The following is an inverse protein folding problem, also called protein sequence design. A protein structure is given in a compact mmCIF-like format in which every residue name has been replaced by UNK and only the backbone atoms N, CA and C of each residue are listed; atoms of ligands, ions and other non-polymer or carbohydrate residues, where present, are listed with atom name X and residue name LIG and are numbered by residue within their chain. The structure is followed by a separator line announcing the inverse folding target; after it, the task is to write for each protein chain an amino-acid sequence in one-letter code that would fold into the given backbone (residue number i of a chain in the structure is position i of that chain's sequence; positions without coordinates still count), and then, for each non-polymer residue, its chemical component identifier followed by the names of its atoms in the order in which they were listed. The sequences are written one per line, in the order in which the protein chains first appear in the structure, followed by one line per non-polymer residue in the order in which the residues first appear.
data_IF_959132156115
#
_entry.id   IF_959132156115
#
_cell.length_a   1.000
_cell.length_b   1.000
_cell.length_c   1.000
_cell.angle_alpha   90.00
_cell.angle_beta   90.00
_cell.angle_gamma   90.00
#
_symmetry.space_group_name_H-M   'P 1'
#
loop_
_entity.id
_entity.type
_entity.pdbx_description
1 polymer ?
#
# COMPACT_ATOMS: atom_id res chain seq x y z
N UNK A 1 -58.24 -37.81 12.16
CA UNK A 1 -58.21 -36.80 11.70
C UNK A 1 -57.61 -35.62 12.46
N UNK A 2 -56.61 -35.27 11.81
CA UNK A 2 -56.08 -34.30 12.36
C UNK A 2 -55.32 -34.09 13.63
N UNK A 3 -53.98 -33.81 13.63
CA UNK A 3 -53.10 -32.97 14.08
C UNK A 3 -53.07 -32.19 14.99
N UNK A 4 -51.79 -32.33 15.45
CA UNK A 4 -51.05 -30.61 16.41
C UNK A 4 -51.23 -30.57 17.57
N UNK A 5 -50.37 -29.98 18.76
CA UNK A 5 -48.96 -30.03 18.54
C UNK A 5 -48.38 -29.96 20.02
N UNK A 6 -46.80 -30.42 19.97
CA UNK A 6 -46.30 -29.95 21.05
C UNK A 6 -44.65 -31.17 21.82
N UNK A 7 -43.99 -31.46 20.79
CA UNK A 7 -42.58 -31.20 21.19
C UNK A 7 -41.97 -30.39 21.60
N UNK A 8 -41.68 -30.29 23.43
CA UNK A 8 -40.53 -29.76 23.93
C UNK A 8 -39.27 -30.32 23.45
N UNK A 9 -38.45 -29.65 22.50
CA UNK A 9 -37.10 -30.00 22.38
C UNK A 9 -36.08 -29.47 23.30
N UNK A 10 -35.44 -29.67 24.16
CA UNK A 10 -34.48 -29.42 25.19
C UNK A 10 -33.44 -28.86 24.40
N UNK A 11 -33.18 -27.51 24.14
CA UNK A 11 -31.73 -27.19 23.37
C UNK A 11 -30.96 -26.69 24.54
N UNK A 12 -30.14 -27.90 25.04
CA UNK A 12 -28.60 -28.36 25.66
C UNK A 12 -27.69 -27.22 25.09
N UNK A 13 -27.31 -25.89 25.42
CA UNK A 13 -26.61 -24.94 24.70
C UNK A 13 -24.85 -25.89 25.16
N UNK A 14 -24.73 -26.14 23.99
CA UNK A 14 -22.84 -25.97 24.00
C UNK A 14 -22.59 -25.36 23.62
N UNK A 15 -21.88 -24.48 24.49
CA UNK A 15 -21.32 -23.27 24.84
C UNK A 15 -19.85 -24.00 24.30
N UNK A 16 -19.45 -24.05 23.24
CA UNK A 16 -17.86 -24.24 22.85
C UNK A 16 -16.95 -23.04 23.26
N UNK A 17 -16.25 -23.17 24.08
CA UNK A 17 -15.19 -22.49 24.69
C UNK A 17 -14.46 -22.80 23.33
N UNK A 18 -14.05 -21.58 22.84
CA UNK A 18 -12.91 -21.17 21.70
C UNK A 18 -11.86 -21.02 22.62
N UNK A 19 -10.95 -22.15 23.45
CA UNK A 19 -9.83 -21.69 23.51
C UNK A 19 -8.94 -21.08 22.25
N UNK A 20 -8.41 -20.33 21.86
CA UNK A 20 -7.33 -19.54 21.40
C UNK A 20 -6.08 -20.92 21.35
N UNK A 21 -6.36 -21.78 20.29
CA UNK A 21 -5.26 -22.68 20.30
C UNK A 21 -3.96 -21.39 19.98
N UNK A 22 -2.76 -21.65 20.80
CA UNK A 22 -1.60 -20.80 20.07
C UNK A 22 -1.46 -21.29 18.61
N UNK A 23 -1.40 -20.23 17.79
CA UNK A 23 -0.76 -20.68 16.65
C UNK A 23 0.89 -21.02 17.08
N UNK A 24 1.00 -22.65 16.88
CA UNK A 24 2.63 -22.77 17.05
C UNK A 24 2.87 -22.97 15.87
N UNK A 25 3.71 -22.41 15.48
CA UNK A 25 4.67 -22.64 14.14
C UNK A 25 4.85 -23.92 14.08
N UNK A 26 4.61 -24.67 13.34
CA UNK A 26 4.72 -26.04 13.12
C UNK A 26 5.89 -25.97 13.21
N UNK A 27 6.96 -26.78 14.33
CA UNK A 27 8.66 -26.69 14.09
C UNK A 27 8.61 -27.98 13.36
N UNK A 28 7.81 -28.29 12.19
CA UNK A 28 8.22 -29.28 11.02
C UNK A 28 9.22 -28.21 9.48
N UNK A 29 9.68 -27.33 9.68
CA UNK A 29 10.67 -26.81 8.96
C UNK A 29 12.08 -26.77 9.21
N UNK A 30 12.81 -28.04 10.17
CA UNK A 30 14.00 -28.27 10.97
C UNK A 30 14.51 -29.61 10.57
N UNK A 31 14.44 -29.36 9.34
CA UNK A 31 15.12 -30.21 8.68
C UNK A 31 15.91 -29.48 7.55
N UNK A 32 16.87 -29.00 7.96
CA UNK A 32 18.25 -28.64 7.02
C UNK A 32 18.85 -27.24 7.00
N UNK A 33 17.82 -26.23 6.92
CA UNK A 33 18.53 -25.00 6.37
C UNK A 33 17.54 -23.97 7.13
N UNK A 34 18.30 -23.40 8.61
CA UNK A 34 17.81 -22.66 9.23
C UNK A 34 17.82 -21.18 8.41
N UNK A 35 16.70 -20.67 8.09
CA UNK A 35 16.33 -19.34 7.63
C UNK A 35 16.93 -18.07 7.97
N UNK A 36 18.14 -17.16 7.74
CA UNK A 36 18.75 -16.35 7.90
C UNK A 36 18.21 -15.09 8.01
N UNK A 37 17.55 -14.86 6.61
CA UNK A 37 16.81 -13.48 5.70
C UNK A 37 15.39 -13.96 4.91
N UNK A 38 14.51 -12.53 5.39
CA UNK A 38 13.70 -12.76 4.64
C UNK A 38 13.98 -11.82 3.58
N UNK A 39 12.99 -12.21 2.69
CA UNK A 39 12.89 -10.91 1.59
C UNK A 39 11.43 -10.98 1.39
N UNK A 40 10.93 -9.68 1.56
CA UNK A 40 9.27 -9.53 1.43
C UNK A 40 9.52 -8.48 0.06
N UNK A 41 8.49 -8.99 -0.94
CA UNK A 41 8.14 -8.24 -2.19
C UNK A 41 6.53 -8.06 -1.70
N UNK A 42 6.27 -6.73 -2.21
CA UNK A 42 4.89 -6.17 -2.07
C UNK A 42 4.92 -6.10 -4.04
N UNK A 43 3.99 -6.53 -4.55
CA UNK A 43 3.55 -5.77 -5.49
C UNK A 43 2.41 -5.24 -5.53
N UNK A 44 2.13 -3.88 -5.79
CA UNK A 44 1.47 -3.42 -5.85
C UNK A 44 0.12 -3.50 -7.04
N UNK A 45 -1.34 -3.98 -6.46
CA UNK A 45 -2.17 -3.98 -7.95
C UNK A 45 -1.96 -5.56 -8.23
N UNK A 46 -1.69 -6.46 -7.79
CA UNK A 46 -0.87 -7.75 -8.44
C UNK A 46 -2.03 -8.77 -8.01
N UNK A 47 -3.23 -9.13 -9.35
CA UNK A 47 -3.50 -9.72 -9.01
C UNK A 47 -3.29 -11.54 -8.64
N UNK A 48 -3.90 -12.72 -8.18
CA UNK A 48 -3.74 -13.69 -8.40
C UNK A 48 -3.79 -14.14 -9.37
N UNK A 49 -4.70 -13.73 -10.32
CA UNK A 49 -4.99 -14.21 -11.56
C UNK A 49 -3.80 -13.99 -12.73
N UNK A 50 -3.37 -12.71 -12.55
CA UNK A 50 -2.31 -12.07 -13.14
C UNK A 50 -1.27 -13.48 -12.86
N UNK A 51 -0.47 -13.53 -11.58
CA UNK A 51 0.58 -14.56 -11.40
C UNK A 51 0.39 -15.63 -12.26
N UNK A 52 -1.03 -16.32 -12.01
CA UNK A 52 -1.57 -17.60 -12.70
C UNK A 52 -1.28 -18.00 -13.87
N UNK A 53 -1.65 -16.24 -14.94
CA UNK A 53 -1.23 -15.97 -16.20
C UNK A 53 -0.28 -16.64 -16.52
N UNK A 54 0.41 -15.28 -15.92
CA UNK A 54 2.07 -15.19 -16.27
C UNK A 54 2.67 -16.37 -16.08
N UNK A 55 2.44 -17.42 -15.52
CA UNK A 55 3.50 -18.70 -14.84
C UNK A 55 2.90 -19.49 -15.86
N UNK A 56 1.74 -19.47 -16.48
CA UNK A 56 0.76 -20.30 -16.75
C UNK A 56 1.90 -20.27 -18.67
N UNK A 57 1.69 -18.58 -19.25
CA UNK A 57 2.48 -18.03 -20.55
C UNK A 57 3.95 -18.69 -20.41
N UNK A 58 4.94 -18.22 -19.14
CA UNK A 58 6.33 -17.47 -19.35
C UNK A 58 7.07 -18.96 -18.19
N UNK A 59 7.21 -20.18 -18.32
CA UNK A 59 7.50 -21.30 -17.73
C UNK A 59 9.03 -21.26 -16.54
N UNK A 60 9.96 -20.58 -17.71
CA UNK A 60 10.67 -20.09 -17.14
C UNK A 60 11.43 -18.91 -16.49
N UNK A 61 10.59 -17.89 -16.21
CA UNK A 61 10.20 -16.72 -15.31
C UNK A 61 10.31 -17.38 -13.65
N UNK A 62 10.86 -15.79 -13.39
CA UNK A 62 11.21 -15.56 -11.96
C UNK A 62 9.74 -16.26 -11.72
N UNK A 63 9.01 -15.64 -11.52
CA UNK A 63 7.62 -15.86 -11.08
C UNK A 63 7.26 -17.33 -11.24
N UNK A 64 7.38 -18.18 -11.88
CA UNK A 64 7.57 -19.92 -12.20
C UNK A 64 8.56 -20.56 -11.66
N UNK A 65 9.60 -19.81 -10.98
CA UNK A 65 10.44 -20.81 -10.77
C UNK A 65 10.11 -20.52 -8.99
N UNK A 66 9.92 -19.47 -8.47
CA UNK A 66 9.35 -19.20 -7.25
C UNK A 66 8.06 -20.31 -6.96
N UNK A 67 7.07 -20.06 -7.64
CA UNK A 67 5.93 -20.99 -8.00
C UNK A 67 6.23 -22.45 -7.71
N UNK A 68 7.02 -23.12 -8.74
CA UNK A 68 7.48 -24.31 -9.26
C UNK A 68 8.29 -25.12 -7.51
N UNK A 69 9.16 -24.37 -6.86
CA UNK A 69 9.56 -24.75 -5.70
C UNK A 69 9.46 -24.14 -4.51
N UNK A 70 8.12 -23.00 -4.13
CA UNK A 70 7.36 -22.28 -3.07
C UNK A 70 6.45 -23.34 -2.34
N UNK A 71 5.25 -22.25 -1.64
CA UNK A 71 4.18 -22.35 -1.85
C UNK A 71 3.14 -21.24 -1.90
N UNK A 72 2.12 -21.69 -2.85
CA UNK A 72 1.47 -20.88 -3.60
C UNK A 72 -0.08 -20.34 -2.89
N UNK A 73 -0.44 -19.40 -2.26
CA UNK A 73 -1.19 -19.41 -1.45
C UNK A 73 -2.64 -18.59 -2.68
N UNK A 74 -3.91 -19.54 -2.89
CA UNK A 74 -4.57 -19.54 -4.46
C UNK A 74 -5.81 -18.57 -3.45
N UNK A 75 -5.95 -18.78 -2.31
CA UNK A 75 -6.51 -17.86 -1.56
C UNK A 75 -6.18 -16.73 -0.76
N UNK A 76 -5.57 -16.21 -0.74
CA UNK A 76 -4.56 -14.76 -0.02
C UNK A 76 -5.81 -13.71 0.17
N UNK A 77 -6.04 -13.27 1.54
CA UNK A 77 -7.13 -12.07 1.12
C UNK A 77 -6.21 -11.32 1.89
N UNK A 78 -6.35 -10.21 1.50
CA UNK A 78 -5.98 -8.74 2.05
C UNK A 78 -6.68 -8.01 3.11
N UNK A 79 -6.56 -7.77 4.23
CA UNK A 79 -7.51 -7.30 5.42
C UNK A 79 -8.20 -6.16 4.88
N UNK A 80 -9.68 -6.22 4.92
CA UNK A 80 -10.60 -4.83 4.84
C UNK A 80 -10.41 -4.47 5.78
N UNK A 81 -10.27 -4.26 7.12
CA UNK A 81 -9.56 -3.15 8.46
C UNK A 81 -7.94 -3.32 8.34
N UNK A 82 -7.44 -2.29 8.85
CA UNK A 82 -6.04 -2.27 9.69
C UNK A 82 -6.05 -2.87 11.27
N UNK A 83 -5.34 -3.78 11.26
CA UNK A 83 -5.44 -4.68 12.68
C UNK A 83 -4.33 -3.66 13.33
N UNK A 84 -3.43 -2.73 12.75
CA UNK A 84 -2.42 -1.99 13.76
C UNK A 84 -2.87 -0.69 13.80
N UNK A 85 -3.84 0.01 13.56
CA UNK A 85 -4.80 0.97 14.09
C UNK A 85 -4.60 2.54 12.87
N UNK A 86 -4.33 1.71 11.80
CA UNK A 86 -4.00 2.81 10.73
C UNK A 86 -4.46 2.03 9.00
N UNK A 87 -5.47 2.96 9.33
CA UNK A 87 -7.17 2.16 8.11
C UNK A 87 -5.67 2.52 6.91
N UNK A 88 -5.78 3.61 6.18
CA UNK A 88 -4.94 4.12 4.96
C UNK A 88 -4.25 5.30 5.35
N UNK A 89 -3.17 5.31 4.30
CA UNK A 89 -2.33 6.33 4.31
C UNK A 89 -2.89 8.28 4.63
N UNK A 90 -3.62 8.49 3.68
CA UNK A 90 -4.16 8.71 3.47
C UNK A 90 -5.96 8.77 4.11
N UNK A 91 -6.35 9.09 5.44
CA UNK A 91 -7.24 8.92 5.86
C UNK A 91 -7.69 10.17 6.82
N UNK A 92 -9.00 9.80 7.75
CA UNK A 92 -9.59 10.89 8.65
C UNK A 92 -9.19 10.94 10.44
N UNK A 93 -8.45 11.78 10.98
CA UNK A 93 -8.52 10.98 12.28
C UNK A 93 -9.15 12.22 13.29
N UNK A 94 -9.83 11.45 14.22
CA UNK A 94 -10.76 12.86 15.26
C UNK A 94 -9.96 13.24 16.35
N UNK A 95 -8.20 12.32 16.51
CA UNK A 95 -7.08 13.20 17.70
C UNK A 95 -6.27 13.72 16.95
N UNK A 96 -6.60 14.26 15.81
CA UNK A 96 -5.57 15.31 15.49
C UNK A 96 -6.00 16.27 14.92
N UNK A 97 -4.95 17.56 14.87
CA UNK A 97 -5.09 18.83 13.92
C UNK A 97 -4.22 18.98 13.04
N UNK A 98 -4.82 20.48 12.57
CA UNK A 98 -4.44 20.64 11.35
C UNK A 98 -2.72 21.03 11.32
N UNK A 99 -1.94 20.64 10.23
CA UNK A 99 -0.65 21.23 10.10
C UNK A 99 0.08 22.69 10.97
N UNK A 100 -1.06 23.80 10.80
CA UNK A 100 -0.33 25.04 11.21
C UNK A 100 -0.72 25.06 12.67
N UNK A 101 -2.13 24.54 13.39
CA UNK A 101 -2.47 24.51 14.67
C UNK A 101 -1.57 24.10 15.26
N UNK A 102 -0.10 24.46 16.09
CA UNK A 102 1.60 24.33 16.47
C UNK A 102 1.00 24.44 18.22
N UNK A 103 -0.39 25.11 18.53
CA UNK A 103 -1.03 24.69 19.65
C UNK A 103 -2.21 23.73 20.19
N UNK A 104 -2.38 22.65 19.08
CA UNK A 104 -3.25 21.39 19.37
C UNK A 104 -4.95 22.31 20.13
N UNK A 105 -5.11 23.59 20.20
CA UNK A 105 -6.27 23.92 20.36
C UNK A 105 -7.22 24.10 19.75
N UNK A 106 -8.37 24.04 20.41
CA UNK A 106 -9.92 23.75 19.98
C UNK A 106 -10.59 22.06 19.97
N UNK A 107 -11.33 22.35 19.07
CA UNK A 107 -11.88 20.80 18.70
C UNK A 107 -10.78 19.99 17.40
N UNK A 108 -10.09 18.90 18.31
CA UNK A 108 -9.89 17.82 17.44
C UNK A 108 -10.38 17.42 16.17
N UNK A 109 -9.66 16.98 14.57
CA UNK A 109 -10.38 16.13 13.57
C UNK A 109 -9.53 17.15 12.81
N UNK A 110 -8.89 16.46 11.66
CA UNK A 110 -8.28 16.62 10.92
C UNK A 110 -7.37 15.56 9.97
N UNK A 111 -7.91 15.94 8.60
CA UNK A 111 -7.20 14.97 7.58
C UNK A 111 -5.23 14.47 8.26
N UNK A 112 -5.53 13.11 7.85
CA UNK A 112 -4.20 12.22 8.06
C UNK A 112 -3.50 12.16 6.66
N UNK A 113 -2.61 12.83 6.14
CA UNK A 113 -2.02 12.87 4.84
C UNK A 113 -0.67 12.41 5.15
N UNK A 114 -0.63 10.97 4.55
CA UNK A 114 0.95 10.77 4.63
C UNK A 114 1.26 9.69 2.96
N UNK A 115 1.29 11.29 1.89
CA UNK A 115 1.55 10.81 0.73
C UNK A 115 2.82 11.73 0.50
N UNK A 116 2.88 11.78 -0.64
CA UNK A 116 3.97 12.63 -1.18
C UNK A 116 4.05 14.48 -0.81
N UNK A 117 2.59 14.30 -0.37
CA UNK A 117 2.48 15.87 -0.12
C UNK A 117 3.01 16.66 0.89
N UNK A 118 3.14 15.72 2.00
CA UNK A 118 4.28 15.59 3.10
C UNK A 118 5.75 15.89 2.79
N UNK A 119 6.51 15.52 1.81
CA UNK A 119 7.88 16.04 1.52
C UNK A 119 8.39 17.24 1.15
N UNK A 120 10.19 17.23 1.70
CA UNK A 120 10.67 18.16 0.95
C UNK A 120 11.09 18.23 -0.21
N UNK A 121 10.97 19.57 -0.82
CA UNK A 121 11.05 19.88 -2.57
C UNK A 121 12.06 20.71 -2.54
N UNK A 122 12.79 20.19 -3.76
CA UNK A 122 13.31 21.27 -4.00
C UNK A 122 13.38 21.62 -5.96
N UNK A 123 14.04 22.94 -6.46
CA UNK A 123 14.01 22.93 -7.67
C UNK A 123 12.72 23.79 -8.36
N UNK A 124 12.66 23.75 -9.92
CA UNK A 124 11.62 24.22 -10.49
C UNK A 124 11.90 23.79 -11.68
N UNK A 125 10.84 22.09 -12.00
CA UNK A 125 10.01 22.06 -11.66
C UNK A 125 10.70 20.70 -10.32
N UNK A 126 9.36 21.08 -9.27
CA UNK A 126 9.88 20.30 -7.58
C UNK A 126 10.60 19.07 -8.05
N UNK A 127 11.15 18.97 -7.27
CA UNK A 127 11.84 16.97 -6.84
C UNK A 127 11.84 16.92 -5.60
N UNK A 128 11.34 16.06 -5.37
CA UNK A 128 11.36 15.74 -3.82
C UNK A 128 12.77 14.99 -3.39
N UNK A 129 13.21 15.68 -2.39
CA UNK A 129 14.47 15.33 -0.99
C UNK A 129 14.30 14.10 -0.97
N UNK A 130 13.21 13.11 -1.03
CA UNK A 130 13.02 12.07 -0.11
C UNK A 130 13.08 11.96 1.45
N UNK A 131 12.90 13.01 2.19
CA UNK A 131 12.39 13.30 2.92
C UNK A 131 11.22 14.25 3.73
N UNK A 132 10.80 13.85 4.97
CA UNK A 132 9.51 14.63 5.26
C UNK A 132 9.88 15.81 5.68
N UNK A 133 8.43 17.02 5.28
CA UNK A 133 8.79 18.18 6.00
C UNK A 133 7.79 18.12 7.36
N UNK A 134 8.44 18.03 8.76
CA UNK A 134 8.14 17.72 9.60
C UNK A 134 6.85 19.20 9.85
N UNK A 135 6.83 20.37 8.68
CA UNK A 135 5.50 21.37 8.95
C UNK A 135 4.25 21.28 8.27
N UNK A 136 4.51 20.01 6.95
CA UNK A 136 3.70 19.80 6.68
C UNK A 136 2.41 18.48 6.96
N UNK A 137 3.27 17.95 8.54
CA UNK A 137 2.48 16.84 9.34
C UNK A 137 1.24 17.44 10.10
N UNK A 138 0.22 16.68 10.48
CA UNK A 138 -0.65 17.21 10.86
C UNK A 138 -0.16 17.18 12.61
N UNK A 139 -0.54 17.65 13.56
CA UNK A 139 0.00 18.11 14.73
C UNK A 139 -1.31 17.05 15.61
N UNK A 140 -0.44 16.57 16.70
CA UNK A 140 -1.42 15.85 17.89
C UNK A 140 -0.93 16.09 18.92
N UNK A 141 -1.47 15.71 20.48
CA UNK A 141 -1.23 15.72 21.73
C UNK A 141 -0.44 14.38 22.20
N UNK A 142 0.72 14.70 22.36
CA UNK A 142 1.90 13.30 22.34
C UNK A 142 1.42 12.82 24.21
N UNK A 143 2.05 11.95 24.28
CA UNK A 143 1.73 11.39 26.07
C UNK A 143 2.38 12.10 26.86
N UNK A 144 3.23 13.42 26.83
CA UNK A 144 3.59 14.23 27.75
C UNK A 144 2.68 15.57 27.64
N UNK A 145 1.70 15.57 26.88
CA UNK A 145 1.14 16.47 26.77
C UNK A 145 1.63 17.79 26.31
N UNK A 146 2.10 17.55 24.78
CA UNK A 146 2.95 18.33 24.28
C UNK A 146 2.44 18.20 22.52
N UNK A 147 1.76 19.61 22.30
CA UNK A 147 1.66 19.54 20.60
C UNK A 147 2.70 19.41 19.61
N UNK A 148 2.70 18.42 19.32
CA UNK A 148 4.17 17.88 18.14
C UNK A 148 3.72 17.48 17.18
N UNK A 149 4.38 17.50 15.69
CA UNK A 149 4.40 16.89 14.45
C UNK A 149 3.77 15.57 14.83
N UNK A 150 2.81 14.67 14.01
CA UNK A 150 2.54 13.12 13.95
C UNK A 150 3.24 12.87 12.85
N UNK A 151 4.39 11.83 13.02
CA UNK A 151 4.78 11.11 11.68
C UNK A 151 4.31 9.99 11.91
N UNK A 152 4.26 9.88 10.66
CA UNK A 152 3.83 7.96 9.82
C UNK A 152 3.50 7.09 11.19
N UNK A 153 5.01 7.24 11.36
CA UNK A 153 5.25 5.86 12.58
C UNK A 153 4.25 6.09 13.37
N UNK A 154 4.04 7.21 13.99
CA UNK A 154 3.36 7.46 15.39
C UNK A 154 2.11 6.96 15.55
N UNK A 155 1.21 7.21 14.27
CA UNK A 155 -0.02 6.46 13.46
C UNK A 155 0.17 5.03 14.28
N UNK A 156 1.41 4.63 13.91
CA UNK A 156 0.78 3.10 14.36
C UNK A 156 0.90 2.42 15.52
N UNK A 157 -0.10 1.43 15.64
CA UNK A 157 -0.31 1.35 17.41
C UNK A 157 0.29 0.05 18.37
N UNK A 158 1.35 -0.91 17.40
CA UNK A 158 1.49 -2.32 17.16
C UNK A 158 2.84 -2.33 17.00
N UNK A 159 3.66 -2.61 17.65
CA UNK A 159 5.33 -3.21 17.20
C UNK A 159 5.39 -3.82 15.48
N UNK A 160 6.00 -3.29 14.18
CA UNK A 160 5.97 -3.99 13.77
C UNK A 160 6.78 -4.88 13.17
N UNK A 161 7.03 -5.83 12.37
CA UNK A 161 7.98 -6.84 12.51
C UNK A 161 9.40 -6.62 12.00
N UNK A 162 9.89 -5.31 11.66
CA UNK A 162 11.17 -4.76 11.24
C UNK A 162 11.44 -4.40 13.26
N UNK A 163 10.82 -3.64 14.01
CA UNK A 163 10.79 -3.50 15.62
C UNK A 163 11.24 -4.88 16.34
N UNK A 164 10.19 -6.02 15.71
CA UNK A 164 10.75 -7.11 16.45
C UNK A 164 11.69 -7.96 16.35
N UNK A 165 12.08 -7.91 15.19
CA UNK A 165 13.89 -8.00 14.67
C UNK A 165 14.84 -7.40 15.30
N UNK A 166 14.52 -5.96 15.44
CA UNK A 166 15.75 -4.86 15.60
C UNK A 166 16.14 -5.26 17.04
N UNK A 167 14.76 -5.52 18.16
CA UNK A 167 14.49 -5.86 19.46
C UNK A 167 15.64 -7.22 19.92
N UNK A 168 15.79 -8.39 18.57
CA UNK A 168 16.59 -9.56 18.99
C UNK A 168 17.74 -9.03 17.95
N UNK A 169 18.20 -7.78 17.68
CA UNK A 169 19.30 -8.21 17.27
C UNK A 169 19.65 -7.82 15.54
N UNK A 170 18.56 -8.18 15.01
CA UNK A 170 18.64 -8.55 13.82
C UNK A 170 18.53 -6.99 13.02
N UNK A 171 19.78 -6.93 11.70
CA UNK A 171 19.15 -5.88 11.13
C UNK A 171 18.39 -5.49 9.94
N UNK A 172 17.84 -4.51 9.69
CA UNK A 172 16.41 -4.07 8.94
C UNK A 172 16.23 -3.45 7.67
N UNK A 173 15.54 -3.44 6.54
CA UNK A 173 15.87 -2.98 5.35
C UNK A 173 14.78 -2.46 5.19
N UNK A 174 14.31 -1.66 4.10
CA UNK A 174 13.00 -0.76 3.47
C UNK A 174 13.06 0.02 2.36
N UNK A 175 12.22 -0.22 1.11
CA UNK A 175 12.77 0.41 0.11
C UNK A 175 10.64 0.82 -0.75
N UNK A 176 10.23 1.91 -0.30
CA UNK A 176 8.90 2.22 -0.92
C UNK A 176 8.61 3.53 -1.66
N UNK A 177 7.44 3.75 -1.89
CA UNK A 177 7.22 4.74 -3.32
C UNK A 177 7.18 6.70 -2.25
N UNK A 178 7.18 6.40 -1.61
CA UNK A 178 7.73 7.89 -0.72
C UNK A 178 8.27 7.79 0.91
N UNK A 179 8.66 8.75 0.97
CA UNK A 179 9.10 9.49 3.06
C UNK A 179 7.79 8.93 3.69
N UNK A 180 6.57 9.16 3.04
CA UNK A 180 5.62 8.91 4.46
C UNK A 180 5.85 7.26 4.55
N UNK A 181 6.15 6.10 3.86
CA UNK A 181 6.43 4.88 4.46
C UNK A 181 7.41 5.26 5.50
N UNK A 182 7.65 5.76 5.91
CA UNK A 182 7.97 5.97 7.81
C UNK A 182 7.06 5.09 8.63
N UNK A 183 5.88 4.78 8.47
CA UNK A 183 5.44 4.01 8.77
C UNK A 183 5.78 2.73 9.12
N UNK A 184 6.68 2.01 8.49
CA UNK A 184 7.22 0.76 8.75
C UNK A 184 8.24 0.71 9.91
N UNK A 185 9.08 1.60 10.28
CA UNK A 185 9.53 2.53 11.28
C UNK A 185 8.50 1.76 12.98
N UNK A 186 7.66 1.75 12.50
CA UNK A 186 6.76 1.34 13.82
C UNK A 186 6.91 2.56 14.97
N UNK A 187 5.83 2.16 15.86
CA UNK A 187 5.70 3.39 16.65
C UNK A 187 7.02 3.79 17.47
N UNK A 188 8.41 3.06 17.34
CA UNK A 188 9.44 3.48 18.15
C UNK A 188 10.45 4.34 17.03
N UNK A 189 9.81 4.81 15.69
CA UNK A 189 10.44 5.49 14.64
C UNK A 189 11.69 4.96 14.67
N UNK A 190 11.72 3.82 14.57
CA UNK A 190 13.36 2.90 14.77
C UNK A 190 13.32 1.87 13.88
N UNK A 191 12.05 0.76 13.78
CA UNK A 191 12.11 -0.27 13.06
C UNK A 191 13.00 -0.86 12.01
N UNK A 192 13.37 0.38 11.01
CA UNK A 192 14.21 0.15 10.15
C UNK A 192 15.73 0.82 9.86
N UNK A 193 16.52 0.43 9.74
CA UNK A 193 17.65 0.64 9.64
C UNK A 193 18.03 1.49 8.46
N UNK A 194 18.06 0.78 7.49
CA UNK A 194 18.20 1.51 6.24
C UNK A 194 16.78 1.33 4.91
N UNK A 195 16.06 2.73 5.32
CA UNK A 195 15.00 3.06 4.42
C UNK A 195 15.28 3.89 3.04
N UNK A 196 14.85 3.26 2.28
CA UNK A 196 14.96 3.95 1.18
C UNK A 196 13.83 4.46 0.07
N UNK A 197 13.28 5.84 0.28
CA UNK A 197 11.62 6.21 -0.50
C UNK A 197 12.08 6.82 -1.35
N UNK A 198 12.68 6.31 -2.70
CA UNK A 198 12.58 7.78 -4.04
C UNK A 198 11.54 8.11 -4.29
N UNK A 199 10.71 9.02 -4.26
CA UNK A 199 9.54 9.72 -4.75
C UNK A 199 9.32 9.14 -5.74
N UNK A 200 7.73 8.76 -5.83
CA UNK A 200 7.36 8.24 -7.12
C UNK A 200 6.02 9.23 -8.04
N UNK A 201 5.98 10.17 -6.97
CA UNK A 201 4.90 11.50 -7.26
C UNK A 201 5.86 12.53 -7.01
N UNK A 202 6.48 13.57 -7.40
CA UNK A 202 6.77 14.56 -7.68
C UNK A 202 5.72 15.95 -7.20
N UNK A 203 5.31 16.63 -6.35
CA UNK A 203 4.14 17.14 -6.11
C UNK A 203 4.43 18.69 -6.96
N UNK A 204 3.63 19.05 -8.38
CA UNK A 204 3.99 20.30 -9.03
C UNK A 204 5.20 20.08 -10.28
N UNK A 205 5.84 18.41 -10.06
CA UNK A 205 6.88 18.03 -10.76
C UNK A 205 6.71 16.99 -11.71
N UNK A 206 7.34 15.76 -11.83
CA UNK A 206 7.26 14.92 -12.70
C UNK A 206 6.48 13.62 -11.68
N UNK A 207 5.04 13.21 -11.99
CA UNK A 207 4.41 12.17 -11.34
C UNK A 207 4.78 11.11 -12.48
N UNK A 208 5.96 10.44 -11.75
CA UNK A 208 6.31 8.27 -12.70
C UNK A 208 4.47 7.57 -12.82
N UNK A 209 3.53 8.21 -11.83
CA UNK A 209 2.34 7.08 -12.24
C UNK A 209 1.47 7.21 -13.72
N UNK A 210 1.94 8.20 -14.23
CA UNK A 210 1.71 8.64 -15.26
C UNK A 210 1.54 7.88 -16.47
N UNK A 211 2.91 7.00 -16.26
CA UNK A 211 3.59 5.90 -17.11
C UNK A 211 3.93 4.99 -16.69
N UNK A 212 3.53 3.53 -17.23
CA UNK A 212 4.09 2.51 -17.08
C UNK A 212 5.77 2.50 -16.70
N UNK A 213 5.92 3.07 -17.89
CA UNK A 213 7.54 3.01 -18.26
C UNK A 213 8.46 4.01 -17.19
N UNK A 214 8.08 5.18 -16.65
CA UNK A 214 8.71 6.19 -15.91
C UNK A 214 7.84 5.20 -14.22
N UNK A 215 7.15 4.63 -14.26
CA UNK A 215 6.65 3.91 -12.76
C UNK A 215 8.15 3.33 -12.88
N UNK A 216 8.44 1.97 -13.43
CA UNK A 216 9.57 1.01 -13.90
C UNK A 216 10.56 1.56 -13.41
N UNK A 217 10.71 2.58 -14.15
CA UNK A 217 12.58 3.40 -13.90
C UNK A 217 12.73 3.66 -12.31
N UNK A 218 11.11 4.26 -11.75
CA UNK A 218 11.49 4.52 -10.49
C UNK A 218 11.60 3.32 -9.47
N UNK A 219 10.85 2.04 -9.85
CA UNK A 219 11.25 0.78 -9.09
C UNK A 219 12.63 0.08 -9.15
N UNK A 220 13.06 0.82 -10.59
CA UNK A 220 14.77 0.17 -10.72
C UNK A 220 15.42 0.55 -9.55
N UNK A 221 14.92 1.64 -9.19
CA UNK A 221 16.01 2.34 -8.40
C UNK A 221 15.79 1.71 -6.70
N UNK A 222 14.38 1.14 -6.32
CA UNK A 222 14.46 0.58 -5.31
C UNK A 222 15.09 -0.80 -5.58
N UNK A 223 14.92 -1.66 -6.83
CA UNK A 223 15.50 -2.73 -6.91
C UNK A 223 17.25 -2.79 -7.13
N UNK A 224 17.70 -1.85 -7.35
CA UNK A 224 19.13 -1.62 -7.10
C UNK A 224 19.34 -1.61 -6.16
N UNK A 225 18.69 -0.76 -5.01
CA UNK A 225 18.38 -1.00 -3.51
C UNK A 225 18.95 -2.60 -3.01
N UNK A 226 17.66 -2.91 -3.34
CA UNK A 226 17.76 -4.66 -2.54
C UNK A 226 19.03 -4.84 -3.02
N UNK A 227 19.47 -5.03 -4.00
CA UNK A 227 21.00 -5.75 -5.06
C UNK A 227 21.65 -5.70 -4.37
N UNK A 228 21.95 -4.15 -3.79
CA UNK A 228 22.95 -3.70 -2.91
C UNK A 228 22.92 -4.55 -1.49
N UNK A 229 21.51 -4.49 -1.15
CA UNK A 229 21.79 -4.34 0.72
C UNK A 229 21.61 -6.66 0.49
N UNK A 230 21.41 -7.42 -0.48
CA UNK A 230 22.11 -8.75 -0.59
C UNK A 230 23.28 -9.21 -0.92
N UNK A 231 24.08 -8.04 -1.08
CA UNK A 231 25.77 -8.12 -0.93
C UNK A 231 26.30 -7.41 0.25
N UNK A 232 25.25 -6.97 1.31
CA UNK A 232 25.40 -6.61 2.68
C UNK A 232 26.07 -4.82 2.85
N UNK A 233 25.81 -4.41 1.76
CA UNK A 233 25.49 -3.02 1.85
C UNK A 233 24.59 -1.91 2.06
N UNK A 234 24.45 -0.90 2.46
CA UNK A 234 23.20 -0.09 2.16
C UNK A 234 22.41 0.18 1.16
N UNK A 235 21.44 0.50 0.48
CA UNK A 235 20.90 0.73 -0.64
C UNK A 235 21.40 1.39 -1.59
N UNK A 236 22.24 2.68 -1.29
CA UNK A 236 22.99 3.24 -1.74
C UNK A 236 24.54 3.08 -2.40
N UNK A 237 24.79 1.33 -1.91
CA UNK A 237 26.02 1.12 -2.31
C UNK A 237 27.43 1.35 -1.20
N UNK A 238 26.60 1.78 -0.28
CA UNK A 238 28.13 2.17 0.49
C UNK A 238 28.03 1.19 1.91
N UNK A 239 29.15 1.16 2.49
CA UNK A 239 29.40 -0.27 3.46
C UNK A 239 28.45 -0.36 4.38
N UNK A 240 27.57 -1.55 4.31
CA UNK A 240 26.49 -1.76 5.11
C UNK A 240 27.04 -2.74 6.57
N UNK A 241 26.12 -2.98 7.38
CA UNK A 241 26.48 -4.00 8.78
C UNK A 241 26.44 -5.13 7.89
N UNK A 242 26.18 -5.30 7.09
CA UNK A 242 25.59 -6.93 6.53
C UNK A 242 24.18 -7.35 5.70
N UNK A 243 24.09 -8.63 5.34
CA UNK A 243 22.52 -8.61 4.84
C UNK A 243 21.39 -8.91 5.78
N UNK A 244 20.83 -7.95 5.51
CA UNK A 244 19.63 -7.67 6.56
C UNK A 244 18.89 -9.24 6.79
N UNK A 245 18.40 -9.48 8.31
CA UNK A 245 17.66 -10.53 8.78
C UNK A 245 16.22 -9.97 7.98
N UNK A 246 15.32 -9.09 7.66
CA UNK A 246 14.19 -8.49 7.21
C UNK A 246 14.25 -7.43 6.00
N UNK A 247 14.19 -7.75 5.25
CA UNK A 247 14.90 -6.87 4.08
C UNK A 247 13.49 -6.89 3.22
N UNK A 248 13.37 -6.17 1.93
CA UNK A 248 12.22 -5.97 0.85
C UNK A 248 11.66 -4.32 0.35
N UNK A 249 10.81 -4.77 -0.35
CA UNK A 249 10.85 -3.46 -1.18
C UNK A 249 8.68 -3.34 -1.92
N UNK A 250 8.44 -2.63 -2.52
CA UNK A 250 7.08 -2.78 -2.97
C UNK A 250 7.17 -1.88 -4.34
N UNK A 251 6.74 -2.79 -5.42
CA UNK A 251 6.68 -2.31 -6.84
C UNK A 251 5.25 -1.71 -6.71
N UNK A 252 5.86 -1.05 -8.07
CA UNK A 252 3.97 -0.07 -8.41
C UNK A 252 3.75 -0.25 -9.86
N UNK A 253 4.73 -0.27 -10.92
CA UNK A 253 4.51 -0.36 -12.35
C UNK A 253 3.21 -2.00 -12.59
N UNK A 254 3.15 -2.53 -11.94
CA UNK A 254 2.00 -3.52 -11.95
C UNK A 254 -0.07 -2.67 -11.24
N UNK A 255 0.49 -1.94 -10.51
CA UNK A 255 -0.76 -1.24 -10.25
C UNK A 255 -1.04 -0.45 -11.55
N UNK A 256 -0.07 0.66 -11.64
CA UNK A 256 0.33 1.89 -12.78
C UNK A 256 -0.55 1.42 -13.98
N UNK A 257 0.04 0.15 -14.59
CA UNK A 257 -0.15 -0.50 -15.61
C UNK A 257 -1.61 -1.06 -15.74
N UNK A 258 -2.76 -1.34 -14.20
CA UNK A 258 -3.38 -1.55 -14.52
C UNK A 258 -4.37 -0.29 -14.19
N UNK A 259 -4.20 0.49 -13.60
CA UNK A 259 -5.13 1.86 -13.59
C UNK A 259 -5.06 2.68 -14.58
N UNK A 260 -4.24 3.13 -15.34
CA UNK A 260 -4.07 4.30 -16.28
C UNK A 260 -5.24 3.83 -17.44
N UNK A 261 -6.05 5.07 -17.94
CA UNK A 261 -7.42 4.99 -18.57
C UNK A 261 -6.30 5.12 -20.08
N UNK A 262 -5.29 5.93 -20.28
CA UNK A 262 -4.09 6.00 -21.22
C UNK A 262 -2.72 6.36 -20.51
N UNK A 263 -1.61 5.51 -20.96
CA UNK A 263 -0.78 5.83 -20.74
C UNK A 263 -0.06 7.54 -21.17
N UNK A 264 0.57 7.94 -20.31
CA UNK A 264 1.61 8.89 -20.71
C UNK A 264 0.65 10.37 -21.61
N UNK A 265 -0.71 10.38 -21.12
CA UNK A 265 -1.55 11.14 -21.78
C UNK A 265 -1.10 12.28 -21.87
N UNK A 266 -0.58 12.94 -20.91
CA UNK A 266 0.12 14.20 -20.72
C UNK A 266 1.51 14.74 -21.33
N UNK A 267 1.87 13.61 -21.49
CA UNK A 267 3.18 13.57 -22.53
C UNK A 267 4.57 13.56 -21.01
N UNK A 268 4.29 14.14 -20.16
CA UNK A 268 5.10 14.13 -19.00
C UNK A 268 6.41 13.32 -19.03
N UNK A 269 6.68 11.89 -19.37
CA UNK A 269 7.22 10.75 -19.13
C UNK A 269 7.57 10.85 -20.27
N UNK A 270 8.67 11.44 -20.26
CA UNK A 270 9.74 11.75 -21.49
C UNK A 270 10.57 10.34 -21.67
N UNK A 271 10.87 9.70 -21.05
CA UNK A 271 11.25 7.98 -21.06
C UNK A 271 10.40 7.14 -21.79
N UNK A 272 9.26 7.52 -21.61
CA UNK A 272 8.23 6.84 -22.67
C UNK A 272 7.95 6.92 -24.00
N UNK A 273 8.60 5.87 -25.01
CA UNK A 273 8.26 6.08 -26.23
C UNK A 273 7.66 5.03 -26.86
N UNK A 274 7.03 4.16 -25.99
CA UNK A 274 6.22 2.74 -26.29
C UNK A 274 5.20 2.97 -26.32
N UNK A 275 4.06 3.62 -25.19
CA UNK A 275 2.82 2.99 -25.10
C UNK A 275 2.43 3.92 -24.98
N UNK A 276 2.66 5.74 -24.90
CA UNK A 276 2.04 6.52 -25.17
C UNK A 276 0.12 6.79 -25.60
N UNK A 277 -0.40 6.82 -25.11
CA UNK A 277 -1.91 7.07 -25.21
C UNK A 277 -2.36 5.29 -25.47
N UNK A 278 -1.52 4.31 -24.70
CA UNK A 278 -2.27 3.28 -25.07
C UNK A 278 -2.90 2.80 -23.48
N UNK A 279 -4.47 2.24 -23.49
CA UNK A 279 -5.06 1.97 -22.34
C UNK A 279 -4.25 1.14 -21.61
N UNK A 280 -4.31 1.49 -19.72
CA UNK A 280 -3.92 0.12 -19.04
C UNK A 280 -4.70 -0.87 -18.97
N UNK A 281 -4.64 -1.96 -17.96
CA UNK A 281 -5.23 -3.03 -17.86
C UNK A 281 -5.56 -4.16 -18.51
N UNK A 282 -6.86 -4.79 -18.83
CA UNK A 282 -6.97 -5.84 -19.61
C UNK A 282 -8.07 -5.81 -21.00
N UNK A 283 -7.56 -6.91 -21.69
CA UNK A 283 -8.31 -6.45 -23.10
C UNK A 283 -9.69 -6.92 -22.72
N UNK A 284 -9.89 -8.06 -22.08
CA UNK A 284 -11.13 -8.88 -21.84
C UNK A 284 -11.54 -9.10 -20.34
N UNK A 285 -12.31 -10.06 -20.13
CA UNK A 285 -12.64 -10.98 -18.83
C UNK A 285 -12.04 -11.71 -18.43
N UNK A 286 -11.08 -12.67 -19.40
CA UNK A 286 -10.70 -13.41 -19.00
C UNK A 286 -9.05 -13.14 -18.24
N UNK A 287 -8.67 -12.02 -17.99
CA UNK A 287 -7.94 -11.26 -18.04
C UNK A 287 -6.67 -11.43 -18.62
N UNK A 288 -6.48 -11.13 -19.72
CA UNK A 288 -5.51 -10.96 -20.67
C UNK A 288 -5.31 -9.50 -20.65
N UNK A 289 -3.95 -9.29 -20.54
CA UNK A 289 -3.34 -7.98 -19.74
C UNK A 289 -2.93 -6.93 -21.30
N UNK A 290 -3.36 -5.91 -21.27
CA UNK A 290 -3.15 -4.90 -22.57
C UNK A 290 -0.99 -4.55 -22.38
N UNK A 291 -1.22 -3.88 -23.40
CA UNK A 291 0.75 -4.10 -23.60
C UNK A 291 1.07 -3.24 -22.55
N UNK A 292 0.31 -1.94 -21.94
CA UNK A 292 0.73 -1.90 -20.87
C UNK A 292 0.99 -2.06 -19.90
N UNK A 293 0.27 -3.06 -19.15
CA UNK A 293 -0.07 -3.87 -18.26
C UNK A 293 1.21 -5.34 -18.30
N UNK A 294 1.37 -5.64 -19.52
CA UNK A 294 1.91 -6.82 -20.17
C UNK A 294 3.67 -6.28 -19.21
N UNK A 295 3.86 -4.97 -19.76
CA UNK A 295 5.24 -4.93 -19.86
C UNK A 295 5.45 -4.15 -18.14
N UNK A 296 4.51 -3.64 -17.36
CA UNK A 296 4.82 -3.82 -15.98
C UNK A 296 4.87 -5.32 -15.50
N UNK A 297 3.84 -5.91 -15.92
CA UNK A 297 3.98 -7.93 -15.07
C UNK A 297 5.71 -7.90 -15.36
N UNK A 298 6.54 -8.38 -16.84
CA UNK A 298 7.32 -8.67 -17.42
C UNK A 298 8.68 -7.83 -16.57
N UNK A 299 8.73 -6.46 -16.27
CA UNK A 299 9.75 -5.59 -15.79
C UNK A 299 9.36 -6.01 -14.12
N UNK A 300 8.64 -6.11 -13.49
CA UNK A 300 8.54 -6.71 -12.59
C UNK A 300 9.08 -8.24 -12.26
N UNK A 301 8.45 -9.23 -12.91
CA UNK A 301 9.29 -10.78 -12.86
C UNK A 301 10.50 -10.41 -13.24
N UNK A 302 11.40 -9.94 -14.30
CA UNK A 302 12.70 -9.72 -14.48
C UNK A 302 13.50 -9.13 -13.41
N UNK A 303 13.06 -8.15 -12.47
CA UNK A 303 13.62 -7.89 -11.17
C UNK A 303 14.03 -8.69 -10.18
N UNK A 304 12.90 -9.34 -9.79
CA UNK A 304 12.51 -10.83 -8.99
C UNK A 304 13.40 -11.72 -9.16
N UNK A 305 13.82 -11.96 -10.90
CA UNK A 305 14.85 -12.70 -11.35
C UNK A 305 15.79 -12.16 -10.78
N UNK A 306 16.31 -11.26 -10.97
CA UNK A 306 17.30 -10.23 -10.56
C UNK A 306 17.48 -10.53 -8.98
N UNK A 307 17.21 -10.82 -8.14
CA UNK A 307 17.11 -10.71 -6.97
C UNK A 307 17.47 -11.81 -6.74
N UNK A 308 16.85 -12.97 -7.47
CA UNK A 308 17.08 -14.51 -7.29
C UNK A 308 18.76 -14.54 -7.73
N UNK A 309 18.97 -14.02 -8.96
CA UNK A 309 20.25 -14.27 -9.29
C UNK A 309 21.40 -13.92 -8.31
N UNK A 310 21.36 -12.42 -7.15
CA UNK A 310 21.98 -11.98 -6.35
C UNK A 310 21.92 -12.53 -5.55
N UNK A 311 20.63 -13.12 -4.85
CA UNK A 311 20.99 -14.50 -4.01
C UNK A 311 21.71 -15.34 -3.77
N UNK A 312 21.85 -16.06 -5.15
CA UNK A 312 22.01 -17.24 -5.88
C UNK A 312 23.97 -17.01 -5.47
N UNK A 313 24.55 -16.11 -6.12
CA UNK A 313 25.53 -15.02 -6.08
C UNK A 313 26.26 -15.05 -5.02
N UNK A 314 25.33 -14.44 -3.55
CA UNK A 314 25.84 -14.43 -2.61
C UNK A 314 25.73 -15.69 -2.19
N UNK A 315 25.38 -16.78 -2.40
CA UNK A 315 25.66 -18.12 -1.71
C UNK A 315 24.41 -18.09 -0.32
N UNK A 316 23.36 -17.54 -0.76
CA UNK A 316 22.26 -17.35 0.77
C UNK A 316 21.32 -17.39 0.25
N UNK A 317 20.69 -17.86 -0.93
CA UNK A 317 19.73 -18.40 -1.59
C UNK A 317 18.64 -19.24 -0.64
N UNK A 318 19.64 -20.52 -0.44
CA UNK A 318 18.90 -21.30 0.29
C UNK A 318 18.57 -20.84 1.86
N UNK A 319 19.11 -20.16 2.47
CA UNK A 319 19.02 -19.58 3.63
C UNK A 319 17.94 -18.27 3.97
N UNK A 320 17.19 -17.67 2.25
CA UNK A 320 16.65 -16.94 2.57
C UNK A 320 14.75 -17.57 1.74
N UNK A 321 14.16 -17.02 2.94
CA UNK A 321 12.59 -16.99 2.78
C UNK A 321 12.31 -15.62 1.82
N UNK A 322 12.32 -15.98 0.50
CA UNK A 322 11.19 -15.01 -0.49
C UNK A 322 9.75 -14.39 -0.46
N UNK A 323 9.51 -13.86 0.30
CA UNK A 323 8.01 -13.63 -0.05
C UNK A 323 7.34 -12.84 -1.22
N UNK A 324 6.74 -13.13 -2.15
CA UNK A 324 6.08 -12.28 -3.09
C UNK A 324 4.85 -12.01 -2.87
N UNK A 325 4.00 -10.97 -2.40
CA UNK A 325 2.58 -10.95 -1.65
C UNK A 325 2.27 -9.21 -2.92
N UNK A 326 0.86 -9.03 -2.56
CA UNK A 326 0.54 -7.97 -2.69
C UNK A 326 -0.68 -6.90 -1.74
N UNK A 327 -0.41 -5.73 -1.74
CA UNK A 327 -1.21 -5.34 -0.64
C UNK A 327 -3.14 -5.78 -1.08
N UNK A 328 -3.24 -5.19 -2.67
CA UNK A 328 -4.68 -5.64 -3.37
C UNK A 328 -4.23 -5.82 -5.09
N UNK A 329 -5.66 -5.97 -5.30
CA UNK A 329 -5.53 -5.96 -6.79
C UNK A 329 -5.63 -4.64 -6.88
N UNK A 330 -5.29 -3.96 -7.87
CA UNK A 330 -5.90 -2.44 -8.26
C UNK A 330 -6.80 -2.42 -9.28
N UNK A 331 -7.70 -2.90 -10.32
CA UNK A 331 -8.26 -2.70 -11.32
C UNK A 331 -9.42 -3.92 -11.69
N UNK A 332 -10.89 -3.55 -11.54
CA UNK A 332 -11.67 -4.72 -12.32
C UNK A 332 -11.15 -5.57 -13.22
N UNK A 333 -10.90 -7.13 -13.62
CA UNK A 333 -10.18 -7.24 -14.52
C UNK A 333 -11.25 -7.12 -16.03
N UNK A 334 -12.29 -7.41 -15.74
CA UNK A 334 -13.63 -7.33 -16.98
C UNK A 334 -13.82 -5.52 -17.43
N UNK A 335 -13.49 -5.28 -18.39
CA UNK A 335 -13.06 -3.84 -19.01
C UNK A 335 -14.50 -3.14 -19.63
N UNK A 336 -15.80 -4.75 -19.77
CA UNK A 336 -16.63 -3.96 -19.59
C UNK A 336 -17.68 -3.88 -18.48
N UNK A 337 -17.54 -3.84 -17.33
CA UNK A 337 -17.58 -3.37 -16.18
C UNK A 337 -16.93 -2.61 -15.24
N UNK A 338 -15.76 -1.98 -16.03
CA UNK A 338 -14.44 -1.05 -15.45
C UNK A 338 -15.02 0.25 -16.31
N UNK A 339 -15.66 1.59 -15.25
CA UNK A 339 -15.61 2.93 -16.06
C UNK A 339 -14.14 3.46 -14.69
N UNK A 340 -14.00 4.12 -15.48
CA UNK A 340 -12.93 5.15 -15.15
C UNK A 340 -13.08 6.49 -14.88
N UNK A 341 -14.36 6.88 -13.79
CA UNK A 341 -14.45 8.07 -14.22
C UNK A 341 -14.04 9.61 -13.54
N UNK A 342 -12.60 9.18 -12.94
CA UNK A 342 -11.53 10.15 -12.51
C UNK A 342 -11.95 9.82 -11.10
N UNK A 343 -11.81 11.22 -10.09
CA UNK A 343 -12.27 10.87 -8.89
C UNK A 343 -13.08 11.07 -7.93
N UNK A 344 -13.20 10.56 -7.13
CA UNK A 344 -14.76 9.92 -6.35
C UNK A 344 -15.13 11.02 -5.90
N UNK A 345 -14.23 12.38 -5.58
CA UNK A 345 -14.94 13.74 -4.81
C UNK A 345 -15.33 14.39 -5.84
N UNK A 346 -15.12 14.00 -7.07
CA UNK A 346 -15.36 15.39 -8.79
C UNK A 346 -16.99 14.65 -8.47
N UNK A 347 -17.04 13.19 -8.54
CA UNK A 347 -18.15 13.07 -9.10
C UNK A 347 -19.38 12.94 -8.04
N UNK A 348 -19.10 13.04 -6.88
CA UNK A 348 -19.72 13.38 -5.55
C UNK A 348 -20.62 14.50 -5.94
N UNK A 349 -19.56 16.04 -6.04
CA UNK A 349 -19.48 17.19 -6.39
C UNK A 349 -20.38 17.47 -7.55
N UNK A 350 -20.51 16.70 -8.80
CA UNK A 350 -21.68 16.94 -9.57
C UNK A 350 -22.73 15.94 -9.30
N UNK A 351 -22.91 15.34 -8.88
CA UNK A 351 -23.86 14.63 -8.08
C UNK A 351 -24.99 15.85 -7.22
N UNK A 352 -24.27 16.57 -6.01
CA UNK A 352 -24.84 17.48 -5.47
C UNK A 352 -25.22 18.61 -6.53
N UNK A 353 -24.58 18.90 -7.49
CA UNK A 353 -25.10 20.13 -8.61
C UNK A 353 -26.06 19.65 -9.07
N UNK A 354 -26.45 18.32 -10.03
CA UNK A 354 -27.56 17.65 -10.40
C UNK A 354 -28.68 17.50 -10.23
N UNK A 355 -28.82 16.77 -8.78
CA UNK A 355 -30.16 16.63 -7.92
C UNK A 355 -30.91 17.91 -7.40
N UNK A 356 -30.13 19.31 -7.50
CA UNK A 356 -30.55 20.56 -6.78
C UNK A 356 -30.60 20.56 -5.79
N UNK A 357 -29.66 20.17 -5.00
CA UNK A 357 -28.69 20.88 -3.99
C UNK A 357 -29.53 21.28 -2.20
N UNK A 358 -30.91 20.86 -2.25
CA UNK A 358 -31.64 21.47 -1.16
C UNK A 358 -32.56 20.49 -0.42
N UNK A 359 -32.67 19.18 -0.32
CA UNK A 359 -33.48 18.58 0.60
C UNK A 359 -33.11 17.07 0.58
N UNK A 360 -31.87 16.33 -0.14
CA UNK A 360 -31.18 15.26 0.09
C UNK A 360 -30.39 14.96 1.33
N UNK A 361 -30.62 14.56 2.91
CA UNK A 361 -29.34 14.99 3.87
C UNK A 361 -28.19 14.08 3.39
N UNK A 362 -28.24 13.18 2.85
CA UNK A 362 -26.86 12.67 2.22
C UNK A 362 -26.01 13.22 1.68
N UNK A 363 -26.88 13.99 0.03
CA UNK A 363 -25.98 14.54 -0.74
C UNK A 363 -25.92 15.65 0.22
N UNK A 364 -25.95 16.80 1.32
CA UNK A 364 -25.92 17.41 1.68
C UNK A 364 -24.60 17.20 2.82
N UNK A 365 -24.48 16.11 3.58
CA UNK A 365 -23.63 15.34 4.20
C UNK A 365 -22.36 15.39 3.43
N UNK A 366 -22.20 14.91 2.30
CA UNK A 366 -21.19 14.58 1.57
C UNK A 366 -20.69 15.87 1.36
N UNK A 367 -21.48 16.95 0.40
CA UNK A 367 -21.26 18.47 -0.09
C UNK A 367 -20.58 19.11 0.98
N UNK A 368 -20.87 18.53 2.50
CA UNK A 368 -20.40 19.49 3.59
C UNK A 368 -19.03 18.59 3.88
N UNK A 369 -19.09 17.56 3.75
CA UNK A 369 -17.51 16.71 3.95
C UNK A 369 -16.55 17.02 2.93
N UNK A 370 -16.84 17.34 1.94
CA UNK A 370 -15.88 17.82 0.61
C UNK A 370 -15.51 19.08 0.54
N UNK A 371 -16.02 19.93 1.47
CA UNK A 371 -15.81 21.64 1.51
C UNK A 371 -15.06 21.83 3.06
N UNK A 372 -14.40 21.06 3.39
CA UNK A 372 -13.66 21.06 4.58
C UNK A 372 -12.32 20.59 3.82
N UNK A 373 -11.38 21.45 3.76
CA UNK A 373 -10.02 21.39 3.54
C UNK A 373 -8.89 21.22 4.43
N UNK A 374 -9.32 20.85 6.16
CA UNK A 374 -8.79 21.11 7.30
C UNK A 374 -10.35 21.00 8.02
N UNK A 375 -9.72 20.66 9.48
CA UNK A 375 -10.18 20.67 10.82
C UNK A 375 -11.66 19.60 10.78
N UNK A 376 -12.31 19.82 11.84
CA UNK A 376 -13.62 18.76 12.13
C UNK A 376 -14.53 18.62 11.14
N UNK A 377 -14.71 18.94 10.42
CA UNK A 377 -15.79 19.13 9.30
C UNK A 377 -16.06 17.79 8.47
N UNK A 378 -15.46 17.08 8.98
CA UNK A 378 -15.68 15.76 7.86
C UNK A 378 -14.65 15.83 6.30
N UNK A 379 -14.54 14.70 5.43
CA UNK A 379 -13.70 15.29 4.29
C UNK A 379 -13.83 13.61 3.34
N UNK A 380 -13.46 14.27 1.85
CA UNK A 380 -13.69 13.03 1.20
C UNK A 380 -12.52 12.66 0.13
N UNK A 381 -12.31 11.76 0.84
CA UNK A 381 -10.79 11.03 -0.22
C UNK A 381 -11.03 9.88 -0.94
N UNK A 382 -10.53 9.74 -2.52
CA UNK A 382 -10.02 8.54 -3.04
C UNK A 382 -8.49 8.18 -3.72
N UNK A 383 -8.33 6.90 -3.67
CA UNK A 383 -7.34 6.90 -4.26
C UNK A 383 -7.81 4.94 -4.17
N UNK A 384 -7.11 4.18 -4.25
CA UNK A 384 -7.41 2.56 -4.26
C UNK A 384 -8.73 2.16 -3.28
N UNK A 385 -9.40 3.07 -2.73
CA UNK A 385 -10.68 3.29 -2.04
C UNK A 385 -11.06 4.92 -1.79
N UNK A 386 -12.53 4.50 -1.87
CA UNK A 386 -12.73 5.79 -1.53
C UNK A 386 -13.34 6.07 -0.18
N UNK A 387 -13.16 6.95 0.59
CA UNK A 387 -13.44 7.40 2.17
C UNK A 387 -14.02 8.86 2.70
N UNK A 388 -15.25 8.32 3.12
CA UNK A 388 -16.15 9.55 3.14
C UNK A 388 -16.20 9.58 4.85
N UNK A 389 -15.67 10.81 5.94
CA UNK A 389 -15.93 10.94 6.66
C UNK A 389 -16.71 12.31 6.76
N UNK A 390 -18.23 11.85 7.73
CA UNK A 390 -18.94 12.90 7.71
C UNK A 390 -18.76 13.45 8.71
N UNK A 391 -19.35 14.99 8.99
CA UNK A 391 -19.35 16.06 10.09
C UNK A 391 -20.42 15.46 10.87
N UNK A 392 -21.88 15.36 10.44
CA UNK A 392 -22.72 14.32 11.44
C UNK A 392 -22.99 12.89 11.08
N UNK A 393 -22.19 12.07 11.65
CA UNK A 393 -22.36 10.88 12.10
C UNK A 393 -23.28 10.22 11.59
N UNK A 394 -24.55 10.38 12.18
CA UNK A 394 -26.05 10.14 12.63
C UNK A 394 -26.40 10.40 10.81
N UNK A 395 -25.70 10.71 9.67
CA UNK A 395 -26.23 10.73 8.82
C UNK A 395 -26.01 9.30 7.33
N UNK A 396 -24.72 8.92 8.64
CA UNK A 396 -24.19 7.39 7.38
C UNK A 396 -25.32 6.58 6.85
N UNK A 397 -26.53 6.21 7.11
CA UNK A 397 -27.49 5.85 6.60
C UNK A 397 -28.01 6.22 5.30
N UNK A 398 -27.94 7.49 5.45
CA UNK A 398 -29.10 8.48 4.18
C UNK A 398 -27.41 8.64 3.00
N UNK A 399 -26.45 8.14 3.72
CA UNK A 399 -24.98 8.37 2.76
C UNK A 399 -24.42 7.30 2.00
N UNK A 400 -24.71 6.15 2.96
CA UNK A 400 -24.74 4.54 2.73
C UNK A 400 -25.59 4.05 1.74
#
# INVERSE_FOLDING_TARGET
MKQRLLAVALSAGLIGATIPAPARANDELGGGHKIKHVLLISVDGLHALDVARYVESHRNSALAELSSHGITYSNARTPANSGHGLFYDVSYNRGIFDPTNTTCSGQPGNMQVFDESIDMYTGNPPVSLNVIDPTALPRHINAQGQCVPLYPHDAIKSNTIFEVVKAQGGHTAWADKHPAYDLVNGPSGKGVDDLYTPELTNVGGLDNTVSVVCTVNNDALKVQGILNEIKGLNHDGAPGPGVPAVFGMNFQAVSVGQKLEKDNSDGSCLADTLFNGQPGGYTDGAGTPTAVLAYGLQKTDAALGSMILALKAQRIYDSTLFIVSAKHGQSPINPVKTNKPGHFADLVAVLAIKQGATADPGVVAIANANNCSAGPCGFVQDDDIALIWLQDQTQTAAVA
#
